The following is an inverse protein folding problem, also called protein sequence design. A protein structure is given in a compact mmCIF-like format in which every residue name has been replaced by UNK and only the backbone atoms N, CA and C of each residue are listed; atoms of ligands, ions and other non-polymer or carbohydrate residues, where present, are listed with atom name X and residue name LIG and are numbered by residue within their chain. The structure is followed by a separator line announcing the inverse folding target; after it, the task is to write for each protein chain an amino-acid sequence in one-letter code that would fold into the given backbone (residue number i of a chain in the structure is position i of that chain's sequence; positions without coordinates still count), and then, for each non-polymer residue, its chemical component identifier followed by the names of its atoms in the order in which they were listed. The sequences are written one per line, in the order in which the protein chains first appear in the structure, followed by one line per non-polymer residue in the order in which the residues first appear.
data_IF_661628164987
#
_entry.id   IF_661628164987
#
_cell.length_a   1.000
_cell.length_b   1.000
_cell.length_c   1.000
_cell.angle_alpha   90.00
_cell.angle_beta   90.00
_cell.angle_gamma   90.00
#
_symmetry.space_group_name_H-M   'P 1'
#
loop_
_entity.id
_entity.type
_entity.pdbx_description
1 polymer ?
#
# COMPACT_ATOMS: atom_id res chain seq x y z
N UNK A 1 10.70 -3.97 17.75
CA UNK A 1 12.08 -3.72 16.97
C UNK A 1 12.16 -2.62 16.29
N UNK A 2 13.50 -1.78 16.66
CA UNK A 2 13.45 -0.59 15.38
C UNK A 2 13.66 -0.93 14.10
N UNK A 3 12.76 -0.04 13.27
CA UNK A 3 12.55 -0.23 12.08
C UNK A 3 13.83 -0.29 10.96
N UNK A 4 15.45 0.43 11.71
CA UNK A 4 16.53 0.00 10.77
C UNK A 4 17.03 -1.82 11.08
N UNK A 5 16.46 -2.05 12.46
CA UNK A 5 16.73 -3.77 12.61
C UNK A 5 15.96 -4.17 11.48
N UNK A 6 14.65 -3.86 11.35
CA UNK A 6 13.56 -4.90 10.39
C UNK A 6 14.20 -4.58 8.79
N UNK A 7 14.80 -3.46 8.56
CA UNK A 7 15.43 -3.03 7.04
C UNK A 7 16.81 -4.36 7.04
N UNK A 8 17.77 -4.38 8.38
CA UNK A 8 18.62 -4.91 7.88
C UNK A 8 18.18 -6.77 7.84
N UNK A 9 16.99 -7.21 8.56
CA UNK A 9 16.79 -8.46 8.96
C UNK A 9 16.10 -8.93 7.12
N UNK A 10 15.24 -7.81 6.99
CA UNK A 10 14.69 -8.20 5.25
C UNK A 10 16.24 -7.99 3.85
N UNK A 11 16.59 -7.08 3.89
CA UNK A 11 18.29 -7.38 3.37
C UNK A 11 19.05 -8.57 3.72
N UNK A 12 18.84 -9.50 4.69
CA UNK A 12 19.59 -10.52 4.90
C UNK A 12 18.58 -11.96 4.86
N UNK A 13 17.59 -11.65 4.41
CA UNK A 13 16.76 -12.90 3.87
C UNK A 13 16.55 -13.29 2.83
N UNK A 14 17.22 -14.90 2.48
CA UNK A 14 17.48 -15.20 1.28
C UNK A 14 16.32 -14.97 0.34
N UNK A 15 15.36 -14.95 1.21
CA UNK A 15 13.97 -14.61 -0.27
C UNK A 15 14.08 -13.55 -0.62
N UNK A 16 14.78 -12.41 0.02
CA UNK A 16 14.99 -11.09 -0.97
C UNK A 16 16.21 -10.94 -1.65
N UNK A 17 17.45 -12.11 -1.47
CA UNK A 17 18.59 -12.18 -2.03
C UNK A 17 18.97 -11.25 -3.24
N UNK A 18 18.20 -11.40 -4.30
CA UNK A 18 18.27 -10.91 -5.48
C UNK A 18 17.78 -9.16 -5.64
N UNK A 19 17.45 -8.90 -4.92
CA UNK A 19 17.13 -7.35 -4.74
C UNK A 19 18.43 -7.07 -3.91
N UNK A 20 18.01 -7.81 -2.89
CA UNK A 20 19.76 -7.25 -2.23
C UNK A 20 20.99 -6.83 -3.34
N UNK A 21 21.24 -7.64 -3.51
CA UNK A 21 22.24 -8.47 -4.55
C UNK A 21 22.24 -7.01 -5.97
N UNK A 22 20.96 -6.75 -6.09
CA UNK A 22 20.86 -5.48 -7.03
C UNK A 22 20.75 -4.02 -6.58
N UNK A 23 20.59 -4.02 -5.08
CA UNK A 23 21.06 -2.72 -4.22
C UNK A 23 19.71 -2.12 -4.28
N UNK A 24 18.79 -3.12 -4.52
CA UNK A 24 17.34 -2.34 -4.27
C UNK A 24 16.99 -3.19 -2.49
N UNK A 25 16.70 -1.44 -2.26
CA UNK A 25 16.23 -1.26 -0.67
C UNK A 25 14.67 -1.85 -0.34
N UNK A 26 14.31 -2.41 0.69
CA UNK A 26 12.72 -2.54 0.93
C UNK A 26 12.06 -1.00 0.86
N UNK A 27 11.01 -0.74 0.21
CA UNK A 27 10.55 0.37 -0.42
C UNK A 27 9.44 0.55 0.30
N UNK A 28 9.24 1.97 1.52
CA UNK A 28 8.19 2.25 1.91
C UNK A 28 8.75 3.68 2.48
N UNK A 29 7.85 4.29 2.99
CA UNK A 29 7.83 5.61 3.65
C UNK A 29 7.03 5.34 5.11
N UNK A 30 8.24 5.46 6.24
CA UNK A 30 7.45 4.94 7.49
C UNK A 30 8.26 6.41 8.53
N UNK A 31 7.24 7.10 9.17
CA UNK A 31 7.43 7.92 9.88
C UNK A 31 6.40 8.04 11.43
N UNK A 32 7.09 8.09 12.73
CA UNK A 32 6.74 7.95 13.86
C UNK A 32 5.04 8.99 13.84
N UNK A 33 5.51 9.96 13.48
CA UNK A 33 4.52 11.18 13.82
C UNK A 33 3.33 11.20 12.54
N UNK A 34 3.42 10.29 12.08
CA UNK A 34 2.30 9.96 10.88
C UNK A 34 1.00 9.30 11.34
N UNK A 35 0.05 10.32 10.68
CA UNK A 35 -1.84 10.28 11.57
C UNK A 35 -2.08 9.16 10.28
N UNK A 36 -1.78 9.17 8.74
CA UNK A 36 -2.49 8.15 8.32
C UNK A 36 -1.39 7.52 7.08
N UNK A 37 -2.01 5.88 7.17
CA UNK A 37 -1.15 4.78 6.92
C UNK A 37 -1.70 4.62 5.81
N UNK A 38 -0.80 4.14 4.51
CA UNK A 38 -1.27 4.01 3.21
C UNK A 38 -1.05 2.51 3.32
N UNK A 39 -1.72 1.50 3.01
CA UNK A 39 -1.52 0.12 2.42
C UNK A 39 -1.52 -0.47 1.32
N UNK A 40 -0.58 -0.11 0.15
CA UNK A 40 -0.97 -0.47 -1.20
C UNK A 40 -0.49 -2.04 -1.47
N UNK A 41 -0.87 -2.28 -2.74
CA UNK A 41 -0.23 -3.76 -3.23
C UNK A 41 1.28 -3.67 -2.87
N UNK A 42 2.50 -3.40 -3.80
CA UNK A 42 3.70 -3.83 -3.98
C UNK A 42 4.51 -2.34 -5.41
N UNK A 43 5.04 -2.40 -4.96
CA UNK A 43 6.01 -1.58 -5.74
C UNK A 43 5.83 -2.02 -7.22
N UNK A 44 5.44 -0.94 -8.27
CA UNK A 44 5.88 -1.41 -9.42
C UNK A 44 7.18 -1.06 -10.17
N UNK A 45 7.05 -1.34 -11.20
CA UNK A 45 8.43 -1.56 -11.81
C UNK A 45 9.16 0.17 -11.87
N UNK A 46 8.53 1.11 -12.30
CA UNK A 46 9.34 2.83 -12.25
C UNK A 46 9.24 2.98 -10.83
N UNK A 47 8.67 2.43 -9.62
CA UNK A 47 8.90 2.63 -8.27
C UNK A 47 10.19 2.05 -8.19
N UNK A 48 10.20 0.39 -8.35
CA UNK A 48 11.64 0.07 -8.20
C UNK A 48 12.43 0.96 -8.65
N UNK A 49 12.29 1.60 -10.06
CA UNK A 49 13.70 2.60 -10.38
C UNK A 49 13.96 3.41 -9.28
N UNK A 50 12.87 4.37 -9.09
CA UNK A 50 12.94 5.51 -8.35
C UNK A 50 13.55 5.09 -6.75
N UNK A 51 12.92 3.79 -6.43
CA UNK A 51 12.73 3.58 -4.95
C UNK A 51 12.06 4.62 -4.08
N UNK A 52 11.27 5.30 -4.74
CA UNK A 52 10.18 6.18 -3.99
C UNK A 52 8.89 5.32 -4.31
N UNK A 53 7.88 5.00 -2.84
CA UNK A 53 6.99 4.69 -2.77
C UNK A 53 5.83 5.03 -4.13
N UNK A 54 5.36 4.73 -4.18
CA UNK A 54 4.10 5.34 -5.67
C UNK A 54 4.09 6.34 -6.19
N UNK A 55 5.56 6.24 -6.75
CA UNK A 55 6.30 7.26 -7.79
C UNK A 55 5.96 6.88 -8.98
N UNK A 56 4.68 6.55 -9.76
CA UNK A 56 3.97 6.33 -10.58
C UNK A 56 2.60 6.83 -10.90
N UNK A 57 2.27 6.40 -11.77
CA UNK A 57 0.56 7.45 -12.31
C UNK A 57 -0.40 7.09 -10.97
N UNK A 58 -0.11 5.84 -10.57
CA UNK A 58 -1.06 5.03 -9.53
C UNK A 58 -0.96 6.29 -8.54
N UNK A 59 0.10 6.30 -8.38
CA UNK A 59 0.90 7.51 -6.74
C UNK A 59 0.26 8.85 -7.60
N UNK A 60 0.05 9.15 -8.53
CA UNK A 60 -0.50 11.19 -8.88
C UNK A 60 -2.10 10.91 -8.84
N UNK A 61 -2.18 9.61 -9.30
CA UNK A 61 -3.60 9.76 -9.17
C UNK A 61 -4.26 9.46 -7.64
N UNK A 62 -3.83 8.80 -6.41
CA UNK A 62 -4.14 8.51 -5.24
C UNK A 62 -3.57 9.76 -4.62
N UNK A 63 -2.82 10.69 -5.18
CA UNK A 63 -2.49 12.12 -4.26
C UNK A 63 -3.73 13.05 -4.90
N UNK A 64 -4.37 13.16 -6.14
CA UNK A 64 -5.38 13.69 -6.37
C UNK A 64 -6.82 13.21 -5.48
N UNK A 65 -7.03 12.25 -5.61
CA UNK A 65 -7.88 11.31 -4.66
C UNK A 65 -7.92 12.13 -3.56
N UNK A 66 -6.70 11.94 -2.65
CA UNK A 66 -6.42 12.31 -1.25
C UNK A 66 -6.96 13.82 -1.55
N UNK A 67 -6.93 14.99 -2.40
CA UNK A 67 -7.47 15.97 -2.15
C UNK A 67 -5.29 16.58 -1.56
N UNK A 68 -4.75 16.58 -1.69
CA UNK A 68 -3.57 16.71 -1.58
C UNK A 68 -2.60 17.30 -2.43
N UNK A 69 -1.15 18.27 -1.84
CA UNK A 69 -0.08 17.70 -3.04
C UNK A 69 0.72 16.73 -2.65
N UNK A 70 1.67 16.88 -3.79
CA UNK A 70 3.00 15.48 -3.17
C UNK A 70 3.99 15.70 -2.50
N UNK A 71 3.98 17.45 -1.97
CA UNK A 71 5.19 17.45 -0.70
C UNK A 71 4.03 17.29 0.53
N UNK A 72 3.02 17.06 0.68
CA UNK A 72 2.56 16.33 1.87
C UNK A 72 2.21 15.18 1.89
N UNK A 73 2.39 14.36 0.82
CA UNK A 73 1.67 12.93 0.62
C UNK A 73 3.34 12.19 1.02
N UNK A 74 4.28 12.78 0.29
CA UNK A 74 5.79 12.37 0.89
C UNK A 74 6.27 13.14 2.49
N UNK A 75 5.30 13.83 3.13
CA UNK A 75 6.17 14.32 4.29
C UNK A 75 5.61 13.43 5.72
N UNK A 76 5.97 13.75 6.82
CA UNK A 76 5.40 13.12 7.92
C UNK A 76 4.30 12.84 8.22
N UNK A 77 3.43 13.37 8.05
CA UNK A 77 2.36 13.03 8.23
C UNK A 77 1.70 11.54 7.86
N UNK A 78 2.17 11.09 6.73
CA UNK A 78 1.83 10.05 6.21
C UNK A 78 2.58 8.77 5.59
N UNK A 79 2.53 7.69 6.24
CA UNK A 79 2.77 6.34 6.07
C UNK A 79 2.79 5.62 4.78
N UNK A 80 3.46 4.86 4.35
CA UNK A 80 3.24 3.97 2.91
C UNK A 80 3.93 3.31 3.52
N UNK A 81 3.08 1.66 3.39
CA UNK A 81 3.44 0.07 4.09
C UNK A 81 2.70 -0.67 2.90
N UNK A 82 3.44 -1.07 2.13
CA UNK A 82 2.56 -2.09 0.49
C UNK A 82 3.26 -3.09 1.13
N UNK A 83 2.63 -4.01 0.60
CA UNK A 83 2.08 -5.59 1.14
C UNK A 83 3.19 -6.19 0.53
N UNK A 84 3.37 -6.15 0.21
CA UNK A 84 5.11 -6.73 -0.40
C UNK A 84 5.86 -5.38 -0.79
N UNK A 85 7.38 -5.43 0.00
CA UNK A 85 8.10 -4.13 -0.13
C UNK A 85 9.10 -3.87 -1.38
N UNK A 86 8.97 -5.03 -2.46
CA UNK A 86 9.61 -4.91 -3.35
C UNK A 86 8.75 -4.91 -4.35
N UNK A 87 9.26 -4.91 -5.61
CA UNK A 87 8.86 -5.14 -6.76
C UNK A 87 8.65 -6.99 -6.92
N UNK A 88 7.80 -7.30 -7.28
CA UNK A 88 7.82 -9.18 -7.58
C UNK A 88 7.81 -9.64 -9.12
N UNK A 89 7.76 -8.70 -9.51
CA UNK A 89 7.75 -8.66 -11.38
C UNK A 89 6.20 -8.83 -12.10
N UNK A 90 6.82 -9.25 -12.99
CA UNK A 90 5.52 -9.09 -14.06
C UNK A 90 5.06 -10.60 -14.38
N UNK A 91 3.53 -10.36 -14.33
CA UNK A 91 2.87 -11.92 -15.01
C UNK A 91 2.44 -11.62 -16.28
N UNK A 92 1.64 -12.66 -16.34
CA UNK A 92 0.80 -12.93 -17.88
C UNK A 92 0.15 -11.63 -17.49
N UNK A 93 -0.64 -11.22 -16.99
CA UNK A 93 -1.60 -9.96 -17.19
C UNK A 93 -1.80 -8.82 -15.85
N UNK A 94 -0.59 -8.33 -15.88
CA UNK A 94 0.03 -7.16 -15.04
C UNK A 94 0.99 -7.73 -13.64
N UNK A 95 1.31 -7.07 -12.92
CA UNK A 95 2.14 -7.61 -11.64
C UNK A 95 1.85 -8.87 -11.07
N UNK A 96 2.70 -9.76 -10.78
CA UNK A 96 2.50 -10.61 -10.00
C UNK A 96 2.50 -10.12 -8.41
N UNK A 97 1.59 -10.99 -7.77
CA UNK A 97 1.14 -10.59 -6.49
C UNK A 97 2.00 -10.75 -5.69
N UNK A 98 1.71 -9.38 -4.49
CA UNK A 98 2.66 -9.25 -3.27
C UNK A 98 2.99 -10.60 -2.56
N UNK A 99 4.34 -11.07 -2.77
CA UNK A 99 4.71 -12.59 -1.47
C UNK A 99 4.27 -11.75 -0.03
N UNK A 100 3.14 -12.93 0.12
CA UNK A 100 2.57 -13.23 1.54
C UNK A 100 3.35 -12.56 2.84
N UNK A 101 4.50 -13.65 2.86
CA UNK A 101 5.80 -13.52 3.81
C UNK A 101 5.74 -12.01 4.19
N UNK A 102 6.06 -11.17 3.46
CA UNK A 102 6.93 -9.28 3.90
C UNK A 102 5.35 -9.07 4.75
N UNK A 103 3.85 -9.25 4.47
CA UNK A 103 3.27 -9.26 5.66
C UNK A 103 2.97 -9.22 6.55
N UNK A 104 3.02 -10.82 6.17
CA UNK A 104 3.06 -11.87 7.66
C UNK A 104 4.13 -11.59 8.62
N UNK A 105 5.15 -11.42 8.42
CA UNK A 105 6.18 -11.14 9.19
C UNK A 105 6.52 -10.05 9.97
N UNK A 106 6.64 -9.13 8.63
CA UNK A 106 6.86 -7.64 9.11
C UNK A 106 5.75 -6.80 9.18
N UNK A 107 4.52 -6.66 8.79
CA UNK A 107 3.81 -5.79 9.27
C UNK A 107 3.25 -5.48 10.20
N UNK A 108 3.21 -6.58 11.36
CA UNK A 108 2.92 -5.86 12.58
C UNK A 108 4.16 -5.24 13.55
N UNK A 109 5.32 -5.92 13.42
CA UNK A 109 6.55 -5.34 13.53
C UNK A 109 6.67 -3.95 13.48
N UNK A 110 6.38 -3.66 12.24
CA UNK A 110 6.58 -2.33 11.44
C UNK A 110 5.47 -1.68 12.10
N UNK A 111 4.23 -1.62 12.62
CA UNK A 111 2.88 -0.97 12.96
C UNK A 111 3.22 -0.70 14.35
N UNK A 112 3.42 -2.03 15.34
CA UNK A 112 4.36 -1.26 16.54
C UNK A 112 4.88 0.20 16.79
N UNK A 113 5.87 0.41 15.94
CA UNK A 113 6.50 1.35 15.56
C UNK A 113 5.88 3.11 15.31
N UNK A 114 4.59 2.61 14.78
CA UNK A 114 3.69 3.50 14.15
C UNK A 114 2.50 3.37 14.92
N UNK A 115 2.98 4.27 16.15
CA UNK A 115 1.45 4.66 17.24
C UNK A 115 0.67 5.86 17.24
N UNK A 116 1.17 6.88 16.46
CA UNK A 116 -0.06 7.88 15.84
C UNK A 116 -0.59 7.83 14.76
N UNK A 117 -1.13 6.24 14.35
CA UNK A 117 -1.94 6.36 13.02
C UNK A 117 -3.38 6.31 13.65
N UNK A 118 -4.29 7.46 13.05
CA UNK A 118 -5.30 7.36 13.47
C UNK A 118 -6.46 6.86 12.29
N UNK A 119 -5.90 6.90 10.95
CA UNK A 119 -6.59 6.18 9.69
C UNK A 119 -5.60 5.04 9.03
N UNK A 120 -6.44 4.10 8.12
CA UNK A 120 -5.44 3.42 7.79
C UNK A 120 -6.01 3.32 6.14
N UNK A 121 -5.47 3.37 5.29
CA UNK A 121 -6.53 3.57 3.79
C UNK A 121 -6.06 1.92 3.18
N UNK A 122 -6.69 1.22 3.06
CA UNK A 122 -6.54 -0.30 2.43
C UNK A 122 -6.84 0.20 0.54
N UNK A 123 -5.68 -0.37 0.00
CA UNK A 123 -6.05 -0.35 -1.33
C UNK A 123 -5.87 -1.37 -2.23
N UNK A 124 -7.25 -1.58 -2.69
CA UNK A 124 -7.06 -3.10 -3.62
C UNK A 124 -7.21 -4.50 -2.95
N UNK A 125 -7.55 -5.40 -3.18
CA UNK A 125 -7.87 -6.41 -2.55
C UNK A 125 -7.25 -7.30 -1.74
N UNK A 126 -5.89 -7.24 -1.97
CA UNK A 126 -4.96 -7.82 -0.97
C UNK A 126 -4.89 -6.95 0.23
N UNK A 127 -4.76 -6.16 0.64
CA UNK A 127 -4.50 -5.21 2.01
C UNK A 127 -5.67 -5.12 2.15
N UNK A 128 -7.12 -5.52 1.85
CA UNK A 128 -8.17 -5.80 1.98
C UNK A 128 -8.57 -7.24 2.91
N UNK A 129 -8.54 -8.25 1.76
CA UNK A 129 -8.19 -9.56 2.23
C UNK A 129 -7.25 -9.92 3.74
N UNK A 130 -6.19 -9.01 3.74
CA UNK A 130 -5.05 -9.10 5.00
C UNK A 130 -6.08 -8.54 6.20
N UNK A 131 -6.11 -7.18 6.05
CA UNK A 131 -6.64 -6.46 6.51
C UNK A 131 -8.31 -6.62 7.38
N UNK A 132 -8.66 -6.80 6.83
CA UNK A 132 -10.29 -7.01 6.96
C UNK A 132 -10.46 -8.02 6.99
N UNK A 133 -9.91 -9.39 7.36
CA UNK A 133 -10.02 -10.78 7.94
C UNK A 133 -11.03 -11.03 8.13
N UNK A 134 -12.24 -11.46 7.78
CA UNK A 134 -13.50 -12.08 7.23
C UNK A 134 -14.44 -10.67 7.86
N UNK A 135 -14.26 -9.67 7.82
CA UNK A 135 -15.19 -8.32 7.77
C UNK A 135 -15.50 -7.88 6.28
N UNK A 136 -15.00 -8.62 4.79
CA UNK A 136 -14.93 -7.78 4.00
C UNK A 136 -16.82 -8.19 3.40
N UNK A 137 -17.39 -7.36 2.54
CA UNK A 137 -18.32 -7.71 1.69
C UNK A 137 -18.01 -8.86 0.93
N UNK A 138 -18.75 -8.75 0.13
CA UNK A 138 -19.51 -10.02 -0.82
C UNK A 138 -18.29 -10.05 -2.07
N UNK A 139 -17.96 -8.22 -2.19
CA UNK A 139 -16.56 -8.51 -3.30
C UNK A 139 -16.32 -7.00 -3.04
N UNK A 140 -14.92 -6.63 -3.79
CA UNK A 140 -14.07 -5.69 -3.45
C UNK A 140 -15.24 -4.68 -3.53
N UNK A 141 -16.10 -4.44 -4.65
CA UNK A 141 -16.89 -2.97 -4.83
C UNK A 141 -17.80 -2.73 -4.11
N UNK A 142 -18.36 -3.76 -3.16
CA UNK A 142 -19.75 -3.52 -1.97
C UNK A 142 -18.68 -3.34 -1.07
N UNK A 143 -17.34 -3.74 -0.49
CA UNK A 143 -16.55 -3.42 0.41
C UNK A 143 -15.85 -2.19 0.40
N UNK A 144 -15.74 -1.61 -1.05
CA UNK A 144 -15.28 -0.07 -0.96
C UNK A 144 -16.65 0.80 -0.91
N UNK A 145 -17.68 0.39 -1.31
CA UNK A 145 -19.28 1.29 -1.51
C UNK A 145 -19.35 1.42 0.20
N UNK A 146 -19.44 0.15 1.02
CA UNK A 146 -19.53 0.10 2.51
C UNK A 146 -18.47 0.56 2.97
N UNK A 147 -17.65 1.89 3.15
CA UNK A 147 -17.03 1.95 3.81
C UNK A 147 -16.81 2.64 5.39
N UNK A 148 -17.89 3.24 5.11
CA UNK A 148 -18.36 3.78 6.80
C UNK A 148 -18.64 2.42 7.81
N UNK A 149 -18.63 1.45 7.46
CA UNK A 149 -18.72 0.27 8.30
C UNK A 149 -17.18 0.39 8.75
N UNK A 150 -16.18 0.55 8.53
CA UNK A 150 -14.95 0.32 8.64
C UNK A 150 -14.19 1.69 9.30
N UNK A 151 -15.03 2.53 8.67
CA UNK A 151 -14.30 3.81 9.28
C UNK A 151 -14.34 3.83 11.05
N UNK A 152 -13.58 4.38 12.23
CA UNK A 152 -12.29 5.62 11.44
C UNK A 152 -11.45 4.49 11.34
N UNK A 153 -11.09 3.44 11.71
CA UNK A 153 -9.95 2.81 11.76
C UNK A 153 -9.28 2.38 9.99
N UNK A 154 -10.28 1.82 9.06
CA UNK A 154 -9.74 1.35 7.95
C UNK A 154 -10.59 2.55 6.73
N UNK A 155 -9.73 2.88 5.68
CA UNK A 155 -10.72 3.63 4.31
C UNK A 155 -10.22 2.54 3.08
N UNK A 156 -11.31 1.38 3.25
CA UNK A 156 -10.93 0.54 1.83
C UNK A 156 -11.47 1.26 0.67
N UNK A 157 -10.23 1.55 -0.60
CA UNK A 157 -10.19 2.24 -1.96
C UNK A 157 -10.41 1.28 -2.90
N UNK A 158 -10.51 1.68 -4.02
CA UNK A 158 -9.82 0.55 -5.36
C UNK A 158 -8.71 1.20 -5.34
N UNK A 159 -7.71 0.64 -5.84
CA UNK A 159 -6.12 0.40 -6.52
C UNK A 159 -6.66 1.54 -7.37
N UNK A 160 -5.84 3.05 -7.71
CA UNK A 160 -5.72 4.07 -8.30
C UNK A 160 -4.84 4.05 -9.85
N UNK A 161 -4.73 2.07 -9.76
CA UNK A 161 -4.08 2.12 -11.18
C UNK A 161 -5.12 2.58 -12.20
N UNK A 162 -3.79 3.21 -13.73
CA UNK A 162 -4.94 3.26 -15.17
C UNK A 162 -5.45 2.28 -15.62
N UNK A 163 -5.12 1.21 -15.68
CA UNK A 163 -6.13 -0.11 -15.42
C UNK A 163 -7.21 -0.10 -15.16
N UNK A 164 -7.80 0.27 -13.81
CA UNK A 164 -8.95 0.33 -13.55
C UNK A 164 -10.20 1.30 -13.90
N UNK A 165 -9.64 1.94 -14.88
CA UNK A 165 -10.78 3.10 -15.68
C UNK A 165 -12.14 2.65 -16.11
N UNK A 166 -12.20 0.93 -16.71
CA UNK A 166 -13.58 0.14 -16.48
C UNK A 166 -14.27 0.31 -15.09
N UNK A 167 -13.25 -0.11 -14.58
CA UNK A 167 -13.90 -0.60 -12.71
C UNK A 167 -14.53 0.94 -12.81
N UNK A 168 -14.04 3.00 -13.11
CA UNK A 168 -14.40 3.52 -12.57
C UNK A 168 -15.50 3.93 -13.44
N UNK A 169 -15.50 3.69 -14.76
CA UNK A 169 -16.67 3.57 -15.55
C UNK A 169 -17.91 3.16 -15.12
N UNK A 170 -18.48 2.22 -14.39
CA UNK A 170 -18.89 1.32 -13.48
C UNK A 170 -19.76 1.99 -12.48
N UNK A 171 -18.29 2.43 -12.16
CA UNK A 171 -19.11 2.99 -10.28
C UNK A 171 -18.41 4.31 -10.10
N UNK A 172 -19.31 5.21 -10.79
CA UNK A 172 -18.98 6.66 -10.70
C UNK A 172 -19.49 7.30 -9.53
N UNK A 173 -19.97 6.59 -8.59
CA UNK A 173 -20.53 7.14 -7.08
C UNK A 173 -18.99 6.91 -6.30
N UNK A 174 -18.23 6.80 -7.17
CA UNK A 174 -17.04 6.02 -6.24
C UNK A 174 -16.34 7.90 -6.34
N UNK A 175 -16.29 8.47 -7.54
CA UNK A 175 -15.78 9.77 -7.55
C UNK A 175 -16.41 10.87 -6.74
N UNK A 176 -17.51 10.54 -6.22
CA UNK A 176 -18.15 11.44 -5.84
C UNK A 176 -18.20 11.55 -4.00
N UNK A 177 -17.57 9.86 -3.72
CA UNK A 177 -17.60 9.95 -2.30
C UNK A 177 -16.02 9.99 -2.00
N UNK A 178 -15.37 10.08 -3.13
CA UNK A 178 -13.74 9.53 -2.82
C UNK A 178 -12.89 11.16 -2.42
#
# INVERSE_FOLDING_TARGET
MSISKIVEELKADERNAEYTRRGIPPIFQLNKDAKILIIGQAPGRKVEESQIPFDDKSGEKLISWMGIDRETFYSDKIAILPMDFYYPGKGKTGDLPPRKFIAEEYHHEILDELTNIEMTVLIGKYSMDYYLKGKMKRNLTETVRSYEDYLPKYFPIVHPSPLNFRWQAKNPWFMEEV
#
